data_IF_524925688635
#
_entry.id   IF_524925688635
#
_cell.length_a   1.000
_cell.length_b   1.000
_cell.length_c   1.000
_cell.angle_alpha   90.00
_cell.angle_beta   90.00
_cell.angle_gamma   90.00
#
_symmetry.space_group_name_H-M   'P 1'
#
loop_
_entity.id
_entity.type
_entity.pdbx_description
1 polymer ?
#
# COMPACT_ATOMS: atom_id res chain seq x y z
N UNK A 1 -6.75 -11.76 -9.94
CA UNK A 1 -7.76 -10.74 -10.19
C UNK A 1 -8.53 -9.69 -9.40
N UNK A 2 -7.96 -9.05 -8.65
CA UNK A 2 -8.58 -8.12 -7.47
C UNK A 2 -9.23 -7.26 -8.47
N UNK A 3 -10.71 -7.00 -7.98
CA UNK A 3 -11.18 -5.65 -8.44
C UNK A 3 -11.47 -4.62 -7.23
N UNK A 4 -11.63 -2.85 -7.27
CA UNK A 4 -12.24 -2.32 -6.09
C UNK A 4 -12.94 -0.98 -6.53
N UNK A 5 -13.86 -0.69 -5.46
CA UNK A 5 -14.47 0.70 -6.01
C UNK A 5 -13.68 1.55 -4.50
N UNK A 6 -13.08 2.69 -5.62
CA UNK A 6 -12.81 4.07 -4.27
C UNK A 6 -13.15 4.96 -4.62
N UNK A 7 -13.89 5.86 -3.41
CA UNK A 7 -14.11 6.73 -3.40
C UNK A 7 -13.34 8.10 -2.57
N UNK A 8 -12.54 8.99 -3.02
CA UNK A 8 -11.68 9.59 -2.77
C UNK A 8 -12.30 10.88 -2.06
N UNK A 9 -11.69 11.48 -1.22
CA UNK A 9 -12.63 12.78 -0.46
C UNK A 9 -12.20 14.27 -1.07
N UNK A 10 -10.79 14.08 -2.14
CA UNK A 10 -9.81 15.26 -2.73
C UNK A 10 -10.78 15.08 -4.02
N UNK A 11 -10.86 13.96 -4.68
CA UNK A 11 -11.47 14.59 -6.45
C UNK A 11 -12.78 14.28 -6.15
N UNK A 12 -13.49 13.90 -5.31
CA UNK A 12 -14.88 13.51 -5.18
C UNK A 12 -15.38 12.69 -5.92
N UNK A 13 -14.34 11.97 -6.50
CA UNK A 13 -14.78 10.84 -7.73
C UNK A 13 -14.78 9.68 -7.17
N UNK A 14 -15.45 8.61 -7.56
CA UNK A 14 -15.50 7.30 -7.93
C UNK A 14 -14.57 6.53 -8.52
N UNK A 15 -13.37 5.83 -8.37
CA UNK A 15 -12.07 5.42 -9.27
C UNK A 15 -12.63 3.56 -9.23
N UNK A 16 -13.12 3.39 -10.32
CA UNK A 16 -12.70 1.58 -10.65
C UNK A 16 -11.50 0.89 -10.47
N UNK A 17 -11.18 0.52 -9.71
CA UNK A 17 -9.81 0.08 -9.85
C UNK A 17 -9.75 -1.79 -10.02
N UNK A 18 -8.46 -1.81 -10.72
CA UNK A 18 -7.97 -3.29 -11.16
C UNK A 18 -6.58 -4.18 -10.83
N UNK A 19 -6.75 -5.09 -10.38
CA UNK A 19 -4.90 -5.22 -10.07
C UNK A 19 -5.19 -6.68 -10.78
N UNK A 20 -3.77 -7.12 -10.88
CA UNK A 20 -3.44 -8.10 -11.15
C UNK A 20 -1.99 -8.56 -10.64
N UNK A 21 -1.91 -9.74 -10.36
CA UNK A 21 -0.18 -10.04 -9.76
C UNK A 21 0.05 -11.32 -10.11
N UNK A 22 1.54 -11.07 -10.88
CA UNK A 22 1.94 -12.27 -11.27
C UNK A 22 2.97 -12.63 -10.16
N UNK A 23 3.21 -14.10 -9.72
CA UNK A 23 4.22 -14.34 -8.87
C UNK A 23 5.19 -15.17 -9.34
N UNK A 24 6.47 -14.95 -9.94
CA UNK A 24 7.19 -16.25 -10.21
C UNK A 24 7.57 -17.16 -8.71
N UNK A 25 8.10 -18.10 -8.80
CA UNK A 25 9.03 -19.38 -7.83
C UNK A 25 10.07 -18.26 -6.84
N UNK A 26 10.69 -17.47 -7.86
CA UNK A 26 11.86 -17.10 -7.19
C UNK A 26 11.11 -15.61 -6.13
N UNK A 27 10.11 -15.33 -5.93
CA UNK A 27 9.33 -14.57 -5.38
C UNK A 27 9.82 -13.17 -6.00
N UNK A 28 10.15 -13.07 -7.71
CA UNK A 28 9.85 -11.78 -8.33
C UNK A 28 8.19 -11.43 -8.60
N UNK A 29 7.97 -10.55 -8.60
CA UNK A 29 6.87 -9.99 -8.70
C UNK A 29 6.33 -9.03 -9.48
N UNK A 30 5.65 -9.00 -10.64
CA UNK A 30 4.83 -8.61 -11.55
C UNK A 30 3.71 -8.02 -11.28
N UNK A 31 3.72 -6.85 -10.80
CA UNK A 31 2.06 -6.44 -10.45
C UNK A 31 1.78 -5.36 -11.78
N UNK A 32 0.31 -5.21 -11.59
CA UNK A 32 0.02 -4.21 -12.87
C UNK A 32 -1.16 -3.81 -11.99
N UNK A 33 -1.86 -2.56 -12.07
CA UNK A 33 -3.04 -1.62 -11.74
C UNK A 33 -3.49 -0.94 -12.48
N UNK A 34 -4.70 -0.91 -12.75
CA UNK A 34 -5.37 0.25 -13.77
C UNK A 34 -5.99 0.63 -12.72
N UNK A 35 -6.40 1.98 -12.72
CA UNK A 35 -7.73 2.84 -12.04
C UNK A 35 -8.25 3.88 -13.22
N UNK A 36 -9.75 3.95 -13.26
CA UNK A 36 -10.50 4.54 -14.02
C UNK A 36 -11.35 5.17 -13.13
N UNK A 37 -11.34 7.01 -13.46
CA UNK A 37 -11.73 8.02 -12.84
C UNK A 37 -13.52 7.70 -13.48
N UNK A 38 -14.53 7.83 -13.11
CA UNK A 38 -15.76 7.42 -13.26
C UNK A 38 -16.55 9.10 -14.05
N UNK A 39 -15.58 9.95 -12.65
CA UNK A 39 -16.13 11.47 -13.10
C UNK A 39 -15.75 12.04 -14.78
N UNK A 40 -14.70 11.41 -14.73
CA UNK A 40 -13.80 12.50 -15.90
C UNK A 40 -13.20 11.38 -16.96
N UNK A 41 -13.82 9.81 -16.99
CA UNK A 41 -13.19 9.00 -17.94
C UNK A 41 -11.86 9.05 -17.68
N UNK A 42 -10.84 9.77 -17.27
CA UNK A 42 -9.50 9.52 -17.08
C UNK A 42 -8.89 8.16 -16.90
N UNK A 43 -8.42 7.13 -17.27
CA UNK A 43 -7.58 6.28 -17.01
C UNK A 43 -6.28 6.30 -16.66
N UNK A 44 -5.88 5.85 -15.89
CA UNK A 44 -4.23 5.53 -15.16
C UNK A 44 -3.96 4.15 -15.37
N UNK A 45 -2.26 3.66 -15.33
CA UNK A 45 -2.02 2.11 -15.60
C UNK A 45 -0.62 2.55 -14.50
N UNK A 46 -0.50 1.60 -13.64
CA UNK A 46 0.90 1.23 -13.16
C UNK A 46 1.29 0.02 -12.96
N UNK A 47 2.84 -0.20 -13.53
CA UNK A 47 3.06 -1.80 -13.68
C UNK A 47 4.51 -1.77 -12.76
N UNK A 48 4.64 -2.55 -11.76
CA UNK A 48 5.52 -2.79 -11.03
C UNK A 48 6.10 -4.35 -11.18
N UNK A 49 7.33 -4.41 -11.33
CA UNK A 49 8.40 -5.40 -11.37
C UNK A 49 9.47 -5.20 -9.82
N UNK A 50 9.10 -6.43 -8.89
CA UNK A 50 9.93 -6.33 -7.68
C UNK A 50 10.11 -7.51 -7.24
N UNK A 51 11.23 -7.83 -6.89
CA UNK A 51 11.83 -9.15 -6.04
C UNK A 51 12.12 -8.71 -4.31
N UNK A 52 10.94 -9.66 -4.04
CA UNK A 52 11.24 -9.95 -2.31
C UNK A 52 12.18 -10.80 -1.79
N UNK A 53 12.88 -10.33 -0.89
CA UNK A 53 13.78 -11.01 -0.18
C UNK A 53 13.92 -11.34 1.42
N UNK A 54 13.79 -11.92 2.04
CA UNK A 54 13.98 -12.61 3.52
C UNK A 54 15.05 -12.53 4.09
N UNK A 55 15.52 -11.91 4.47
CA UNK A 55 17.14 -12.20 5.09
C UNK A 55 16.72 -12.05 6.53
N UNK A 56 17.67 -12.53 7.31
CA UNK A 56 17.42 -12.62 8.87
C UNK A 56 17.68 -11.48 9.72
N UNK A 57 18.12 -10.95 9.08
CA UNK A 57 18.03 -9.49 10.07
C UNK A 57 16.57 -8.23 10.00
N UNK A 58 15.96 -8.59 8.86
CA UNK A 58 14.72 -7.72 8.24
C UNK A 58 14.07 -8.91 7.81
N UNK A 59 12.25 -8.63 8.45
CA UNK A 59 10.76 -9.25 7.96
C UNK A 59 10.91 -9.13 6.46
N UNK A 60 11.41 -8.23 5.61
CA UNK A 60 11.34 -8.08 4.13
C UNK A 60 12.33 -6.97 3.71
N UNK A 61 12.92 -7.47 2.29
CA UNK A 61 13.45 -6.43 1.65
C UNK A 61 12.86 -6.32 -0.06
N UNK A 62 12.15 -5.58 -0.13
CA UNK A 62 12.41 -5.48 -1.78
C UNK A 62 12.71 -4.35 -3.13
N UNK A 63 13.73 -4.97 -4.24
CA UNK A 63 13.91 -4.44 -4.66
C UNK A 63 13.01 -4.39 -5.88
N UNK A 64 12.81 -3.15 -6.80
CA UNK A 64 12.09 -2.44 -8.19
C UNK A 64 11.99 -2.00 -8.89
N UNK A 65 11.41 -1.52 -9.93
CA UNK A 65 10.99 -0.71 -10.72
C UNK A 65 9.44 -0.85 -10.85
N UNK A 66 8.80 0.88 -10.96
CA UNK A 66 7.67 0.72 -10.97
C UNK A 66 7.19 1.85 -12.24
N UNK A 67 6.59 2.00 -13.28
CA UNK A 67 6.49 2.34 -14.52
C UNK A 67 5.05 3.27 -14.11
N UNK A 68 4.57 4.47 -14.24
CA UNK A 68 3.19 4.98 -14.00
C UNK A 68 3.13 5.86 -15.42
N UNK A 69 1.97 5.14 -15.76
CA UNK A 69 1.49 5.91 -17.49
C UNK A 69 0.93 7.38 -17.46
N UNK A 70 0.41 7.61 -16.07
CA UNK A 70 0.29 9.48 -16.19
C UNK A 70 1.03 10.53 -16.33
N UNK A 71 2.84 10.01 -15.63
CA UNK A 71 3.42 10.67 -15.16
C UNK A 71 4.65 10.69 -16.13
N UNK A 72 4.21 9.40 -16.97
CA UNK A 72 5.38 8.69 -17.99
C UNK A 72 6.71 8.77 -17.36
N UNK A 73 7.04 7.86 -16.08
CA UNK A 73 7.80 8.06 -15.25
C UNK A 73 7.79 6.67 -14.64
N UNK A 74 9.63 6.15 -14.77
CA UNK A 74 9.84 4.87 -14.25
C UNK A 74 10.52 5.40 -13.15
N UNK A 75 9.90 4.48 -11.52
CA UNK A 75 10.95 4.99 -10.22
C UNK A 75 11.48 3.52 -10.21
N UNK A 76 13.15 3.56 -9.43
CA UNK A 76 13.63 2.19 -9.23
C UNK A 76 13.58 2.72 -7.53
N UNK A 77 13.49 1.35 -6.96
CA UNK A 77 13.03 1.65 -5.42
C UNK A 77 13.77 0.49 -4.90
N UNK A 78 14.44 1.02 -3.42
CA UNK A 78 14.94 -0.36 -2.65
C UNK A 78 13.76 -0.05 -1.68
N UNK A 79 13.43 -1.08 -0.71
CA UNK A 79 12.15 -1.11 0.47
C UNK A 79 12.56 -2.29 1.54
N UNK A 80 12.58 -1.75 2.57
CA UNK A 80 12.81 -2.81 4.02
C UNK A 80 11.63 -2.74 4.84
N UNK A 81 11.59 -3.64 5.30
CA UNK A 81 10.38 -3.65 6.34
C UNK A 81 11.09 -4.43 7.83
N UNK A 82 11.12 -3.95 9.06
CA UNK A 82 11.34 -5.28 10.47
C UNK A 82 9.94 -5.11 10.69
N UNK A 83 9.30 -6.25 11.26
CA UNK A 83 8.32 -6.01 12.38
C UNK A 83 8.78 -7.02 13.33
N UNK A 84 7.90 -6.16 14.62
CA UNK A 84 8.24 -6.74 15.77
C UNK A 84 6.47 -7.11 16.24
N UNK A 85 6.53 -8.40 16.71
CA UNK A 85 5.38 -8.99 17.53
C UNK A 85 5.70 -8.29 18.70
N UNK A 86 4.29 -7.30 19.17
CA UNK A 86 4.19 -6.66 20.04
C UNK A 86 3.20 -8.45 21.81
N UNK A 87 2.69 -8.53 21.10
CA UNK A 87 2.13 -9.62 22.30
C UNK A 87 2.19 -11.03 20.95
N UNK A 88 2.31 -11.98 22.29
CA UNK A 88 2.41 -13.60 21.82
C UNK A 88 0.91 -13.97 21.01
N UNK A 89 -0.43 -13.09 20.87
CA UNK A 89 -1.28 -13.47 19.82
C UNK A 89 -1.26 -13.42 18.88
N UNK A 90 0.10 -12.52 18.41
CA UNK A 90 0.24 -12.34 16.90
C UNK A 90 -0.57 -11.29 16.44
N UNK A 91 -1.48 -10.88 17.09
CA UNK A 91 -2.31 -9.79 16.52
C UNK A 91 -2.06 -8.53 16.47
N UNK A 92 -1.08 -7.73 17.32
CA UNK A 92 -0.43 -6.73 17.41
C UNK A 92 1.25 -6.50 17.10
N UNK A 93 1.40 -5.83 15.85
CA UNK A 93 2.58 -5.63 15.50
C UNK A 93 2.82 -4.13 15.10
N UNK A 94 4.00 -3.96 15.62
CA UNK A 94 4.97 -2.86 15.34
C UNK A 94 5.93 -2.81 13.73
N UNK A 95 5.43 -2.11 13.12
CA UNK A 95 6.27 -2.35 11.78
C UNK A 95 7.20 -0.88 11.54
N UNK A 96 8.18 -1.08 11.76
CA UNK A 96 9.86 -0.26 11.14
C UNK A 96 10.01 -0.24 9.38
N UNK A 97 9.06 0.43 8.79
CA UNK A 97 9.55 0.54 7.35
C UNK A 97 9.94 1.35 6.65
N UNK A 98 11.29 1.34 5.81
CA UNK A 98 12.16 2.45 5.15
C UNK A 98 12.33 1.83 4.01
N UNK A 99 12.91 3.55 3.18
CA UNK A 99 13.27 3.08 1.59
C UNK A 99 13.55 3.87 0.90
N UNK A 100 13.94 3.40 -0.09
CA UNK A 100 14.90 5.11 -1.40
C UNK A 100 14.22 4.59 -2.68
N UNK A 101 13.80 6.13 -3.30
CA UNK A 101 12.78 5.61 -4.78
C UNK A 101 13.57 6.63 -5.28
N UNK A 102 14.10 6.54 -6.81
CA UNK A 102 14.85 7.25 -7.54
C UNK A 102 14.08 7.27 -8.86
N UNK A 103 12.97 8.43 -9.01
CA UNK A 103 12.07 8.67 -10.46
C UNK A 103 13.56 8.95 -11.66
N UNK A 104 13.35 8.03 -12.52
CA UNK A 104 14.68 7.84 -13.55
C UNK A 104 14.20 9.34 -14.71
N UNK A 105 13.62 10.15 -15.11
CA UNK A 105 13.47 11.41 -15.86
C UNK A 105 13.33 12.24 -14.82
N UNK A 106 12.23 12.79 -13.88
CA UNK A 106 12.50 13.59 -13.39
C UNK A 106 13.66 14.07 -12.18
N UNK A 107 14.72 12.91 -12.34
CA UNK A 107 15.51 12.96 -11.11
C UNK A 107 15.14 12.65 -9.64
N UNK A 108 14.08 12.71 -9.26
CA UNK A 108 13.64 12.96 -7.70
C UNK A 108 13.56 11.72 -7.07
N UNK A 109 14.17 12.61 -5.90
CA UNK A 109 14.99 11.67 -4.70
C UNK A 109 12.84 11.27 -4.09
N UNK A 110 13.17 9.64 -3.35
CA UNK A 110 11.39 9.82 -2.86
C UNK A 110 12.22 8.63 -1.94
N UNK A 111 12.87 9.78 -0.39
CA UNK A 111 13.09 8.55 0.09
C UNK A 111 11.76 8.48 1.54
N UNK A 112 11.83 7.17 1.81
CA UNK A 112 10.21 6.97 2.80
C UNK A 112 11.02 5.82 3.85
N UNK A 113 10.24 7.09 5.25
CA UNK A 113 10.58 6.01 6.44
C UNK A 113 9.34 6.39 7.75
N UNK A 114 8.64 5.13 7.81
CA UNK A 114 7.37 4.56 8.65
C UNK A 114 7.60 4.25 9.39
N UNK A 115 6.36 4.05 10.72
CA UNK A 115 6.37 3.67 11.73
C UNK A 115 4.68 2.86 12.11
N UNK A 116 4.54 1.79 12.28
CA UNK A 116 3.11 1.80 11.75
C UNK A 116 2.91 0.80 13.19
N UNK A 117 1.65 0.65 13.99
CA UNK A 117 1.27 -0.42 14.63
C UNK A 117 -0.43 -0.83 14.13
N UNK A 118 -0.47 -2.01 14.12
CA UNK A 118 -1.06 -2.61 13.18
C UNK A 118 -1.67 -3.61 14.61
N UNK A 119 -3.48 -3.92 14.83
CA UNK A 119 -4.38 -4.98 15.42
C UNK A 119 -5.43 -5.39 14.83
N UNK A 120 -5.28 -6.85 15.13
CA UNK A 120 -6.24 -7.80 14.25
C UNK A 120 -7.15 -8.04 15.68
N UNK A 121 -8.50 -7.77 15.49
CA UNK A 121 -9.60 -8.28 15.87
C UNK A 121 -10.33 -9.48 15.39
N UNK A 122 -10.22 -10.31 16.43
CA UNK A 122 -11.25 -11.25 15.73
C UNK A 122 -12.68 -11.54 16.24
N UNK A 123 -13.88 -11.71 15.42
CA UNK A 123 -15.03 -11.60 15.97
C UNK A 123 -15.51 -10.64 17.02
N UNK A 124 -15.35 -9.33 15.93
CA UNK A 124 -15.78 -8.15 16.51
C UNK A 124 -17.02 -8.14 16.67
N UNK A 125 -17.87 -8.56 15.54
CA UNK A 125 -19.30 -8.96 15.16
C UNK A 125 -19.37 -9.67 14.81
N UNK A 126 -20.73 -11.01 15.13
CA UNK A 126 -20.68 -12.53 14.49
C UNK A 126 -20.64 -12.10 12.67
N UNK A 127 -19.56 -13.07 12.74
CA UNK A 127 -18.94 -13.53 11.38
C UNK A 127 -17.99 -12.21 10.96
N UNK A 128 -17.67 -11.49 11.36
CA UNK A 128 -16.70 -9.94 11.42
C UNK A 128 -15.28 -9.65 11.40
N UNK A 129 -14.52 -9.85 10.89
CA UNK A 129 -12.82 -9.51 11.41
C UNK A 129 -12.84 -8.03 11.11
N UNK A 130 -12.07 -7.57 11.99
CA UNK A 130 -11.66 -5.59 11.83
C UNK A 130 -10.41 -5.75 12.26
N UNK A 131 -9.55 -4.88 10.96
CA UNK A 131 -8.22 -4.92 11.65
C UNK A 131 -8.13 -3.12 11.13
N UNK A 132 -7.57 -2.64 12.46
CA UNK A 132 -6.85 -1.60 12.90
C UNK A 132 -5.52 -1.25 12.32
N UNK A 133 -4.58 0.07 11.70
CA UNK A 133 -3.34 0.27 11.71
C UNK A 133 -3.78 2.09 11.81
N UNK A 134 -2.74 2.22 12.72
CA UNK A 134 -2.41 3.50 13.07
C UNK A 134 -0.53 4.07 12.72
N UNK A 135 -0.30 4.79 11.54
CA UNK A 135 0.71 5.09 10.87
C UNK A 135 1.54 6.46 11.58
N UNK A 136 2.58 7.05 11.13
CA UNK A 136 3.12 8.01 10.79
C UNK A 136 4.10 7.28 10.12
N UNK A 137 4.09 8.50 9.47
CA UNK A 137 5.45 9.22 7.92
C UNK A 137 6.05 9.97 8.53
N UNK A 138 7.62 9.66 8.92
CA UNK A 138 8.55 10.63 9.42
C UNK A 138 9.07 11.48 7.95
N UNK A 139 8.93 11.27 7.06
CA UNK A 139 9.53 12.45 5.61
C UNK A 139 8.36 13.26 5.55
N UNK A 140 6.73 12.74 6.02
CA UNK A 140 5.54 14.09 5.95
C UNK A 140 5.36 14.62 7.22
N UNK A 141 5.66 14.11 8.41
CA UNK A 141 5.26 14.13 9.39
C UNK A 141 4.07 14.36 9.85
N UNK A 142 3.21 13.42 8.98
CA UNK A 142 1.72 13.06 9.06
C UNK A 142 1.39 11.29 9.83
N UNK A 143 0.62 11.83 10.71
CA UNK A 143 -0.30 10.42 10.44
C UNK A 143 -0.98 9.91 9.80
N UNK A 144 -1.29 9.03 9.64
CA UNK A 144 -2.72 7.72 8.98
C UNK A 144 -2.96 6.85 9.26
N UNK A 145 -4.22 6.56 9.38
CA UNK A 145 -5.26 5.47 9.75
C UNK A 145 -5.44 4.47 8.40
N UNK A 146 -5.80 2.99 8.79
CA UNK A 146 -6.28 2.23 8.31
C UNK A 146 -7.34 1.46 9.10
N UNK A 147 -8.94 1.21 8.78
CA UNK A 147 -9.76 0.42 9.82
C UNK A 147 -10.07 -0.26 8.05
N UNK A 148 -10.05 -1.38 8.27
CA UNK A 148 -10.54 -2.71 7.37
C UNK A 148 -11.45 -3.29 8.09
N UNK A 149 -12.74 -3.97 7.86
CA UNK A 149 -13.04 -4.95 7.70
C UNK A 149 -13.89 -5.32 6.74
N UNK A 150 -13.93 -6.54 6.63
CA UNK A 150 -14.65 -7.51 5.34
C UNK A 150 -13.64 -7.13 4.02
N UNK A 151 -14.65 -6.12 2.96
CA UNK A 151 -14.59 -5.92 1.45
C UNK A 151 -13.99 -4.29 1.94
N UNK A 152 -14.58 -3.69 2.90
CA UNK A 152 -14.62 -2.43 3.18
C UNK A 152 -13.55 -1.70 3.90
N UNK A 153 -12.93 -0.96 3.49
CA UNK A 153 -10.98 -0.33 3.56
C UNK A 153 -11.56 1.09 4.13
N UNK A 154 -11.46 1.88 5.03
CA UNK A 154 -11.71 3.35 5.36
C UNK A 154 -9.83 4.07 5.36
N UNK A 155 -9.48 4.64 4.93
CA UNK A 155 -7.73 5.23 4.98
C UNK A 155 -8.26 6.25 4.92
N UNK A 156 -7.28 6.62 6.05
CA UNK A 156 -7.10 8.36 6.30
C UNK A 156 -5.61 8.59 6.62
N UNK A 157 -5.49 9.98 6.16
CA UNK A 157 -3.68 10.77 6.19
C UNK A 157 -4.07 12.31 5.93
N UNK A 158 -3.48 12.74 7.00
CA UNK A 158 -3.64 14.16 7.46
C UNK A 158 -4.88 14.13 7.39
N UNK A 159 -5.75 15.83 6.52
CA UNK A 159 -7.09 15.79 6.12
C UNK A 159 -7.73 15.16 5.56
N UNK A 160 -7.22 14.01 4.74
CA UNK A 160 -7.36 13.01 3.76
C UNK A 160 -8.11 11.84 3.89
N UNK A 161 -9.26 11.26 3.16
CA UNK A 161 -9.56 10.22 3.83
C UNK A 161 -10.11 9.06 2.41
N UNK A 162 -9.89 8.00 2.64
CA UNK A 162 -11.04 7.35 1.06
C UNK A 162 -11.49 6.23 1.83
N UNK A 163 -12.63 5.96 0.87
CA UNK A 163 -12.99 4.54 1.17
C UNK A 163 -13.13 3.58 -0.06
N UNK A 164 -12.72 2.22 -0.13
CA UNK A 164 -12.81 1.25 -0.91
C UNK A 164 -13.53 -0.04 -0.47
N UNK A 165 -14.08 -0.54 -1.31
CA UNK A 165 -15.18 -1.55 -1.64
C UNK A 165 -14.56 -2.86 -2.76
N UNK A 166 -14.10 -3.68 -1.85
CA UNK A 166 -13.52 -4.65 -2.68
C UNK A 166 -14.53 -5.27 -3.52
N UNK A 167 -14.44 -5.85 -4.92
CA UNK A 167 -15.54 -6.62 -5.09
C UNK A 167 -15.00 -8.11 -5.41
#
# INVERSE_FOLDING_TARGET
MESALRFDSRGRALLLTAREQFVSDDNVILEVKGALNTKTGTSNLQATLMKKMFPEVLSRIDVGACFNSESDEVTYSIYGKKQFELEEDGLTSLNLKGGYGLAYRSRRHMPTAKIELNRKIFNFTEDQDLKIKLGYDLMSKKFYGQMRENNWTLNYKGSRWDVEYAL
#
